data_IF_968670008715
#
_entry.id   IF_968670008715
#
_cell.length_a   1.000
_cell.length_b   1.000
_cell.length_c   1.000
_cell.angle_alpha   90.00
_cell.angle_beta   90.00
_cell.angle_gamma   90.00
#
_symmetry.space_group_name_H-M   'P 1'
#
loop_
_entity.id
_entity.type
_entity.pdbx_description
1 polymer ?
#
# COMPACT_ATOMS: atom_id res chain seq x y z
N UNK A 1 33.79 -23.58 -12.78
CA UNK A 1 33.27 -22.35 -11.83
C UNK A 1 32.11 -22.14 -13.20
N UNK A 2 31.30 -22.57 -12.74
CA UNK A 2 29.96 -22.74 -13.54
C UNK A 2 29.73 -21.17 -13.93
N UNK A 3 29.12 -20.40 -15.00
CA UNK A 3 28.35 -19.23 -15.02
C UNK A 3 26.93 -19.45 -14.76
N UNK A 4 26.62 -18.68 -13.26
CA UNK A 4 25.14 -18.79 -12.85
C UNK A 4 24.27 -17.65 -14.12
N UNK A 5 23.94 -18.69 -14.95
CA UNK A 5 23.20 -17.90 -16.21
C UNK A 5 21.98 -16.50 -15.48
N UNK A 6 22.51 -15.31 -15.26
CA UNK A 6 22.03 -14.33 -15.20
C UNK A 6 20.53 -13.82 -16.01
N UNK A 7 19.43 -14.24 -16.17
CA UNK A 7 18.43 -13.93 -17.47
C UNK A 7 18.85 -12.98 -17.37
N UNK A 8 18.82 -11.93 -18.12
CA UNK A 8 18.64 -10.44 -18.48
C UNK A 8 17.38 -10.41 -19.08
N UNK A 9 16.31 -9.69 -18.09
CA UNK A 9 15.00 -9.54 -18.53
C UNK A 9 15.06 -8.53 -19.37
N UNK A 10 14.35 -8.62 -20.54
CA UNK A 10 14.23 -7.57 -21.98
C UNK A 10 13.37 -6.45 -21.40
N UNK A 11 14.09 -5.69 -21.58
CA UNK A 11 13.94 -4.16 -21.48
C UNK A 11 11.99 -4.22 -21.32
N UNK A 12 11.70 -4.76 -22.71
CA UNK A 12 10.02 -4.81 -23.07
C UNK A 12 9.56 -5.66 -22.05
N UNK A 13 10.11 -6.39 -21.33
CA UNK A 13 9.61 -7.44 -20.54
C UNK A 13 9.30 -6.17 -19.40
N UNK A 14 10.36 -5.68 -18.48
CA UNK A 14 10.33 -4.86 -17.50
C UNK A 14 8.97 -3.71 -17.86
N UNK A 15 9.54 -3.43 -18.96
CA UNK A 15 8.49 -1.88 -19.13
C UNK A 15 6.69 -2.45 -19.55
N UNK A 16 6.69 -3.68 -19.85
CA UNK A 16 5.49 -4.28 -19.97
C UNK A 16 5.46 -4.61 -18.47
N UNK A 17 5.54 -5.27 -17.25
CA UNK A 17 5.54 -5.64 -15.93
C UNK A 17 5.39 -4.30 -15.51
N UNK A 18 6.07 -2.91 -15.98
CA UNK A 18 5.72 -1.13 -15.32
C UNK A 18 4.34 -0.95 -15.49
N UNK A 19 3.66 -1.38 -17.18
CA UNK A 19 2.72 -0.69 -17.38
C UNK A 19 1.52 -1.53 -16.74
N UNK A 20 1.90 -2.97 -16.02
CA UNK A 20 0.83 -3.74 -15.53
C UNK A 20 0.48 -3.31 -14.08
N UNK A 21 1.91 -2.83 -13.52
CA UNK A 21 1.59 -2.23 -11.76
C UNK A 21 1.06 -0.94 -12.21
N UNK A 22 1.44 -0.10 -12.90
CA UNK A 22 0.94 1.10 -12.68
C UNK A 22 -0.45 1.15 -13.16
N UNK A 23 -0.79 0.33 -14.52
CA UNK A 23 -2.03 0.52 -14.75
C UNK A 23 -2.45 -0.58 -13.61
N UNK A 24 -2.56 -0.89 -12.80
CA UNK A 24 -3.02 -1.47 -11.77
C UNK A 24 -3.69 0.19 -10.46
N UNK A 25 -2.58 0.71 -10.40
CA UNK A 25 -2.59 2.17 -9.85
C UNK A 25 -3.41 3.13 -10.62
N UNK A 26 -3.04 2.93 -11.54
CA UNK A 26 -3.86 4.20 -12.83
C UNK A 26 -5.16 3.93 -13.16
N UNK A 27 -5.41 2.27 -12.97
CA UNK A 27 -6.80 1.95 -12.63
C UNK A 27 -7.93 2.41 -11.40
N UNK A 28 -7.21 2.79 -10.12
CA UNK A 28 -7.81 2.84 -9.06
C UNK A 28 -7.93 4.50 -9.60
N UNK A 29 -6.81 5.29 -10.22
CA UNK A 29 -6.53 6.53 -10.47
C UNK A 29 -7.33 7.25 -11.71
N UNK A 30 -7.44 6.25 -12.62
CA UNK A 30 -7.97 6.58 -13.77
C UNK A 30 -9.64 6.89 -13.61
N UNK A 31 -10.54 6.15 -12.73
CA UNK A 31 -11.83 6.23 -12.06
C UNK A 31 -11.89 7.90 -11.74
N UNK A 32 -10.92 8.48 -11.35
CA UNK A 32 -11.18 9.54 -10.96
C UNK A 32 -11.08 10.94 -12.15
N UNK A 33 -9.89 10.69 -13.64
CA UNK A 33 -10.28 11.30 -14.17
C UNK A 33 -11.60 11.40 -15.07
N UNK A 34 -12.75 10.90 -14.86
CA UNK A 34 -13.81 11.03 -15.18
C UNK A 34 -14.98 11.87 -14.80
N UNK A 35 -14.20 12.05 -13.80
CA UNK A 35 -14.86 13.58 -13.23
C UNK A 35 -14.19 14.56 -13.49
N UNK A 36 -15.14 15.57 -14.39
CA UNK A 36 -15.16 16.97 -14.93
C UNK A 36 -14.71 18.12 -14.05
N UNK A 37 -14.80 18.02 -12.58
CA UNK A 37 -14.94 19.29 -12.39
C UNK A 37 -13.49 18.96 -10.99
N UNK A 38 -12.25 19.19 -10.75
CA UNK A 38 -11.18 18.85 -9.65
C UNK A 38 -11.75 19.10 -8.33
N UNK A 39 -12.70 19.89 -8.47
CA UNK A 39 -13.01 20.13 -6.64
C UNK A 39 -14.44 18.97 -6.23
N UNK A 40 -15.15 18.72 -7.22
CA UNK A 40 -15.89 17.69 -6.56
C UNK A 40 -15.15 16.10 -6.82
N UNK A 41 -13.83 15.18 -7.43
CA UNK A 41 -12.82 14.68 -6.87
C UNK A 41 -12.08 14.52 -5.85
N UNK A 42 -12.28 15.53 -5.26
CA UNK A 42 -11.81 15.82 -3.86
C UNK A 42 -12.60 15.45 -2.78
N UNK A 43 -14.02 15.82 -3.20
CA UNK A 43 -15.37 15.42 -2.68
C UNK A 43 -15.84 13.91 -2.21
N UNK A 44 -15.33 13.37 -3.47
CA UNK A 44 -16.12 12.20 -3.78
C UNK A 44 -15.13 11.05 -3.40
N UNK A 45 -13.71 11.36 -3.77
CA UNK A 45 -12.85 10.01 -3.90
C UNK A 45 -11.61 10.22 -2.95
N UNK A 46 -11.05 9.19 -2.02
CA UNK A 46 -9.79 9.56 -1.02
C UNK A 46 -9.02 7.88 -1.45
N UNK A 47 -7.83 8.19 -1.56
CA UNK A 47 -7.13 7.29 -1.09
C UNK A 47 -6.12 7.27 0.14
N UNK A 48 -6.01 5.92 1.22
CA UNK A 48 -5.30 5.63 1.98
C UNK A 48 -4.73 4.71 1.93
N UNK A 49 -3.11 4.87 1.87
CA UNK A 49 -1.81 4.62 1.52
C UNK A 49 -0.93 3.87 2.55
N UNK A 50 -0.50 2.66 2.51
CA UNK A 50 0.59 2.34 3.46
C UNK A 50 1.54 1.83 3.02
N UNK A 51 2.86 1.92 3.24
CA UNK A 51 4.06 1.77 2.47
C UNK A 51 5.17 1.01 3.06
N UNK A 52 5.96 0.36 2.73
CA UNK A 52 7.20 0.01 3.00
C UNK A 52 8.27 0.89 2.29
N UNK A 53 8.50 0.77 1.48
CA UNK A 53 9.37 1.33 0.17
C UNK A 53 8.92 2.13 -0.68
N UNK A 54 8.92 3.74 -0.21
CA UNK A 54 8.03 5.13 -1.09
C UNK A 54 8.99 5.61 -1.57
N UNK A 55 9.47 5.91 -2.47
CA UNK A 55 10.86 6.19 -3.03
C UNK A 55 10.78 5.97 -4.84
N UNK A 56 9.68 5.64 -5.87
CA UNK A 56 9.77 5.36 -7.14
C UNK A 56 9.58 6.43 -7.57
N UNK A 57 10.09 7.80 -7.90
CA UNK A 57 9.65 8.48 -8.50
C UNK A 57 8.70 8.71 -9.27
N UNK A 58 8.39 7.81 -10.57
CA UNK A 58 7.09 8.00 -11.58
C UNK A 58 6.12 8.01 -10.29
N UNK A 59 5.98 7.06 -9.52
CA UNK A 59 4.78 6.56 -8.73
C UNK A 59 4.88 7.98 -7.69
N UNK A 60 5.65 8.60 -7.24
CA UNK A 60 5.36 10.21 -6.35
C UNK A 60 5.11 11.06 -7.52
N UNK A 61 5.01 11.10 -8.44
CA UNK A 61 4.63 11.58 -9.59
C UNK A 61 3.29 11.53 -10.20
N UNK A 62 2.74 10.48 -10.11
CA UNK A 62 1.23 10.16 -10.19
C UNK A 62 0.76 10.74 -8.72
N UNK A 63 0.92 10.26 -7.60
CA UNK A 63 0.57 10.37 -6.54
C UNK A 63 0.46 12.40 -6.12
N UNK A 64 1.16 12.95 -6.57
CA UNK A 64 1.36 14.22 -6.76
C UNK A 64 0.54 15.02 -7.97
N UNK A 65 0.14 14.19 -9.06
CA UNK A 65 -0.56 14.91 -9.60
C UNK A 65 -2.45 14.22 -9.41
N UNK A 66 -2.29 13.08 -9.05
CA UNK A 66 -3.53 13.14 -8.11
C UNK A 66 -4.29 14.11 -6.95
N UNK A 67 -3.16 14.37 -5.95
CA UNK A 67 -3.45 15.98 -5.06
C UNK A 67 -3.25 16.94 -5.83
N UNK A 68 -2.72 17.50 -7.26
CA UNK A 68 -3.38 18.24 -7.57
C UNK A 68 -4.19 18.64 -8.26
N UNK A 69 -5.05 17.15 -8.82
CA UNK A 69 -6.49 17.48 -9.11
C UNK A 69 -7.69 17.16 -7.36
N UNK A 70 -6.87 17.58 -6.68
CA UNK A 70 -8.11 17.56 -5.39
C UNK A 70 -8.23 16.14 -4.79
N UNK A 71 -7.83 15.25 -5.04
CA UNK A 71 -8.26 13.86 -4.63
C UNK A 71 -7.56 14.31 -2.80
N UNK A 72 -8.37 13.34 -1.77
CA UNK A 72 -8.31 13.18 -0.36
C UNK A 72 -7.16 11.87 -0.57
N UNK A 73 -5.69 11.88 -0.34
CA UNK A 73 -4.81 11.37 0.12
C UNK A 73 -4.07 11.53 1.28
N UNK A 74 -3.90 10.42 1.82
CA UNK A 74 -3.35 10.45 3.07
C UNK A 74 -2.16 9.28 2.74
N UNK A 75 -1.42 9.13 3.78
CA UNK A 75 -0.07 8.09 3.23
C UNK A 75 0.56 7.97 4.34
N UNK A 76 0.50 6.47 4.62
CA UNK A 76 2.06 6.39 6.17
C UNK A 76 2.65 5.41 5.37
N UNK A 77 4.31 5.54 6.02
CA UNK A 77 5.33 5.09 5.85
C UNK A 77 5.88 5.07 6.19
N UNK A 78 6.66 3.62 6.30
CA UNK A 78 7.71 2.87 7.39
C UNK A 78 9.15 4.21 7.24
N UNK A 79 9.54 4.87 8.86
CA UNK A 79 10.51 5.16 8.71
C UNK A 79 11.43 5.41 10.02
N UNK A 80 11.90 3.41 9.93
CA UNK A 80 12.64 2.71 10.98
C UNK A 80 13.72 2.72 10.03
N UNK A 81 15.04 2.48 11.38
CA UNK A 81 16.03 1.96 10.75
C UNK A 81 16.89 2.71 9.68
N UNK A 82 17.94 2.37 8.97
CA UNK A 82 18.35 3.30 8.06
C UNK A 82 17.58 3.53 6.67
N UNK A 83 17.05 2.26 6.20
CA UNK A 83 16.43 1.92 4.87
C UNK A 83 15.34 1.00 5.54
N UNK A 84 13.95 1.85 4.97
CA UNK A 84 14.46 2.47 3.99
C UNK A 84 14.08 4.06 4.20
N UNK A 85 13.92 4.37 5.87
CA UNK A 85 13.95 5.58 6.38
C UNK A 85 14.48 6.70 5.57
N UNK A 86 15.35 6.79 5.32
CA UNK A 86 16.42 8.25 4.22
C UNK A 86 15.93 7.85 3.09
N UNK A 87 15.46 7.30 2.56
CA UNK A 87 15.06 7.11 1.16
C UNK A 87 13.75 7.47 0.80
N UNK A 88 12.70 7.37 1.90
CA UNK A 88 11.72 7.73 2.35
C UNK A 88 11.17 9.01 2.29
N UNK A 89 11.76 9.39 3.35
CA UNK A 89 12.07 11.07 3.82
C UNK A 89 13.02 11.82 2.50
N UNK A 90 13.93 11.17 1.94
CA UNK A 90 13.94 11.95 0.91
C UNK A 90 12.89 12.41 -0.49
N UNK A 91 12.43 11.28 -0.44
CA UNK A 91 10.98 11.21 -1.61
C UNK A 91 10.24 11.83 -0.81
N UNK A 92 9.47 12.47 0.16
CA UNK A 92 8.53 12.82 1.06
C UNK A 92 8.85 13.95 0.91
N UNK A 93 10.27 14.71 1.36
CA UNK A 93 10.61 16.26 1.04
C UNK A 93 10.36 17.02 -0.06
N UNK A 94 9.88 16.24 -1.24
CA UNK A 94 9.61 16.54 -2.47
C UNK A 94 8.23 17.27 -2.33
N UNK A 95 7.77 18.84 -2.58
CA UNK A 95 7.15 19.50 -2.65
C UNK A 95 5.99 19.23 -3.03
N UNK A 96 5.04 19.44 -1.96
CA UNK A 96 3.36 18.83 -1.58
C UNK A 96 2.88 17.67 -1.15
N UNK A 97 4.41 16.83 -1.07
CA UNK A 97 3.63 15.33 -0.48
C UNK A 97 3.95 14.89 1.02
N UNK A 98 5.18 16.00 1.54
CA UNK A 98 4.77 15.63 3.22
C UNK A 98 3.59 16.30 3.88
N UNK A 99 2.68 17.49 3.74
CA UNK A 99 1.53 17.40 3.84
C UNK A 99 0.60 16.75 3.89
N UNK A 100 0.72 15.48 3.51
CA UNK A 100 -0.28 14.17 3.23
C UNK A 100 0.76 12.71 4.24
N UNK A 101 1.68 13.09 4.38
CA UNK A 101 2.47 12.01 4.56
C UNK A 101 2.49 11.32 6.74
N UNK A 102 2.96 10.41 6.83
CA UNK A 102 2.83 10.49 8.03
C UNK A 102 3.76 9.20 8.47
N UNK A 103 4.71 9.05 9.14
CA UNK A 103 5.74 8.07 9.35
C UNK A 103 5.64 7.41 10.49
N UNK A 104 5.56 5.97 10.30
CA UNK A 104 5.90 4.80 11.51
C UNK A 104 7.35 4.63 11.66
N UNK A 105 7.36 4.95 13.09
CA UNK A 105 8.85 5.19 13.83
C UNK A 105 9.13 4.16 14.89
N UNK A 106 7.97 3.28 14.94
CA UNK A 106 7.11 2.75 16.49
C UNK A 106 6.78 1.46 16.20
N UNK A 107 7.43 0.14 17.27
CA UNK A 107 8.50 0.17 17.12
C UNK A 107 9.71 -0.03 16.18
N UNK A 108 10.76 0.70 17.19
CA UNK A 108 12.34 0.87 16.33
C UNK A 108 12.81 -0.98 16.46
N UNK A 109 12.10 -2.14 16.23
CA UNK A 109 12.60 -3.29 16.66
C UNK A 109 12.15 -3.97 15.12
N UNK A 110 10.76 -3.61 14.34
CA UNK A 110 10.20 -4.20 13.67
C UNK A 110 10.05 -3.30 12.58
N UNK A 111 9.37 -3.74 11.08
CA UNK A 111 9.14 -3.18 10.02
C UNK A 111 7.95 -2.93 9.76
N UNK A 112 7.54 -2.02 8.97
CA UNK A 112 5.94 -1.63 8.62
C UNK A 112 6.30 -2.36 7.09
N UNK A 113 5.98 -3.40 6.81
CA UNK A 113 6.05 -4.15 5.53
C UNK A 113 4.94 -4.03 4.47
N UNK A 114 4.21 -2.93 4.96
CA UNK A 114 2.67 -2.80 4.28
C UNK A 114 3.06 -2.14 3.21
N UNK A 115 2.05 -2.84 2.15
CA UNK A 115 2.24 -2.26 0.81
C UNK A 115 0.46 -2.57 0.03
N UNK A 116 0.02 -1.25 0.73
CA UNK A 116 -1.46 -1.80 -0.27
C UNK A 116 -2.10 0.18 -0.31
N UNK A 117 -2.82 0.28 -1.36
CA UNK A 117 -3.57 1.55 -1.48
C UNK A 117 -5.31 1.20 -1.87
N UNK A 118 -6.18 1.68 -0.40
CA UNK A 118 -7.47 1.79 0.30
C UNK A 118 -8.22 2.62 -1.02
N UNK A 119 -9.07 2.59 -1.63
CA UNK A 119 -9.73 3.61 -2.78
C UNK A 119 -11.02 3.90 -1.82
N UNK A 120 -11.64 4.71 -1.83
CA UNK A 120 -12.95 5.33 -1.19
C UNK A 120 -13.52 5.78 -1.89
N UNK A 121 -15.08 6.25 -2.12
CA UNK A 121 -15.98 7.20 -2.64
C UNK A 121 -16.95 7.62 -1.91
N UNK A 122 -17.09 8.73 -1.61
CA UNK A 122 -18.51 9.09 -0.85
C UNK A 122 -17.82 9.15 0.85
N UNK A 123 -16.47 8.62 1.47
CA UNK A 123 -15.80 8.24 2.43
C UNK A 123 -16.37 6.64 2.82
N UNK A 124 -16.79 6.06 1.80
CA UNK A 124 -16.93 4.42 2.03
C UNK A 124 -15.94 3.76 1.18
N UNK A 125 -15.47 3.12 2.19
CA UNK A 125 -14.13 2.33 0.73
C UNK A 125 -14.88 0.82 -0.05
N UNK A 126 -14.27 0.69 -1.02
CA UNK A 126 -14.66 0.20 -2.56
C UNK A 126 -13.87 -0.72 -2.98
N UNK A 127 -12.47 -0.69 -2.89
CA UNK A 127 -11.11 -1.45 -3.27
C UNK A 127 -10.37 -1.39 -2.50
N UNK A 128 -9.36 -1.94 -2.69
CA UNK A 128 -8.26 -2.17 -2.01
C UNK A 128 -7.11 -2.75 -3.26
N UNK A 129 -5.93 -1.80 -3.46
CA UNK A 129 -4.40 -2.72 -4.09
C UNK A 129 -3.89 -3.29 -3.07
N UNK A 130 -2.88 -4.54 -3.11
CA UNK A 130 -2.49 -4.89 -1.97
C UNK A 130 -1.64 -6.17 -3.12
N UNK A 131 -0.68 -6.39 -2.05
CA UNK A 131 0.34 -7.65 -2.31
C UNK A 131 2.15 -7.35 -2.48
N UNK A 132 3.17 -7.71 -2.84
CA UNK A 132 4.65 -7.45 -2.17
C UNK A 132 5.30 -6.68 -2.81
N UNK A 133 4.85 -5.86 -4.00
CA UNK A 133 5.82 -5.20 -4.55
C UNK A 133 5.37 -4.06 -3.98
N UNK A 134 6.95 -3.10 -3.84
CA UNK A 134 7.15 -2.12 -2.70
C UNK A 134 6.76 -1.13 -3.99
N UNK A 135 6.93 0.52 -3.55
CA UNK A 135 6.63 1.38 -4.30
C UNK A 135 8.18 2.37 -4.52
N UNK A 136 9.19 0.99 -4.89
CA UNK A 136 10.87 1.57 -5.82
C UNK A 136 11.06 0.74 -6.69
N UNK A 137 12.08 1.04 -7.54
CA UNK A 137 12.64 0.92 -8.89
C UNK A 137 13.18 -0.59 -8.31
N UNK A 138 13.35 -1.41 -7.29
CA UNK A 138 13.97 -2.40 -6.79
C UNK A 138 12.58 -2.94 -6.72
N UNK A 139 11.58 -2.67 -5.86
CA UNK A 139 10.07 -3.86 -5.95
C UNK A 139 9.82 -3.77 -7.28
N UNK A 140 9.64 -2.54 -8.43
CA UNK A 140 8.86 -3.36 -9.28
C UNK A 140 9.87 -3.73 -10.72
N UNK A 141 11.38 -3.40 -10.66
CA UNK A 141 12.02 -4.27 -11.55
C UNK A 141 13.00 -5.20 -11.09
N UNK A 142 12.99 -5.63 -9.70
CA UNK A 142 13.98 -6.25 -9.11
C UNK A 142 13.53 -7.64 -8.48
N UNK A 143 12.32 -7.68 -8.36
CA UNK A 143 11.70 -9.25 -7.26
C UNK A 143 10.60 -8.75 -8.31
N UNK A 144 10.30 -10.58 -7.67
CA UNK A 144 9.01 -11.22 -8.57
C UNK A 144 8.29 -11.15 -7.62
N UNK A 145 7.23 -10.04 -7.53
CA UNK A 145 6.44 -10.02 -6.57
C UNK A 145 4.73 -9.60 -7.70
N UNK A 146 4.23 -10.33 -6.78
CA UNK A 146 2.67 -10.03 -7.38
C UNK A 146 1.40 -8.95 -6.59
N UNK A 147 0.69 -8.22 -7.45
CA UNK A 147 -0.47 -7.50 -6.51
C UNK A 147 -1.86 -8.02 -7.04
N UNK A 148 -2.35 -7.29 -6.11
CA UNK A 148 -4.05 -7.80 -6.92
C UNK A 148 -4.97 -6.64 -6.58
N UNK A 149 -5.63 -6.12 -7.22
CA UNK A 149 -7.09 -5.46 -7.04
C UNK A 149 -8.32 -6.04 -6.40
N UNK A 150 -9.28 -5.68 -4.76
CA UNK A 150 -10.10 -6.61 -4.79
C UNK A 150 -11.05 -5.65 -4.47
N UNK A 151 -11.94 -5.26 -5.46
CA UNK A 151 -13.35 -4.72 -5.63
C UNK A 151 -14.30 -5.71 -4.89
N UNK A 152 -14.14 -5.59 -3.33
CA UNK A 152 -15.17 -5.72 -2.47
C UNK A 152 -15.08 -5.07 -1.48
N UNK A 153 -16.17 -4.55 -1.14
CA UNK A 153 -16.11 -3.00 -0.01
C UNK A 153 -15.61 -3.74 1.32
N UNK A 154 -16.35 -4.83 1.83
CA UNK A 154 -16.23 -5.17 3.25
C UNK A 154 -14.66 -5.72 3.26
N UNK A 155 -13.80 -6.30 2.30
CA UNK A 155 -12.34 -6.35 2.45
C UNK A 155 -11.61 -4.70 2.65
N UNK A 156 -12.30 -4.14 1.63
CA UNK A 156 -11.77 -2.70 1.72
C UNK A 156 -11.77 -1.85 3.26
N UNK A 157 -12.79 -2.11 3.76
CA UNK A 157 -13.21 -2.03 4.85
C UNK A 157 -12.42 -2.05 6.25
N UNK A 158 -11.53 -3.79 6.15
CA UNK A 158 -10.76 -4.12 7.10
C UNK A 158 -9.46 -3.60 6.92
N UNK A 159 -9.11 -3.03 5.62
CA UNK A 159 -7.60 -2.25 4.82
C UNK A 159 -7.71 -1.15 4.94
N UNK A 160 -9.05 -0.47 5.60
CA UNK A 160 -9.20 1.15 5.81
C UNK A 160 -8.77 1.08 7.34
N UNK A 161 -9.52 0.15 8.50
CA UNK A 161 -9.37 0.18 9.54
C UNK A 161 -8.12 -0.45 10.20
N UNK A 162 -6.99 -1.28 9.24
CA UNK A 162 -5.94 -1.21 9.67
C UNK A 162 -5.29 -0.54 9.25
N UNK A 163 -5.61 0.38 7.96
CA UNK A 163 -4.44 2.10 7.94
C UNK A 163 -4.77 2.55 8.96
N UNK A 164 -5.95 3.13 9.25
CA UNK A 164 -5.91 3.67 10.51
C UNK A 164 -5.46 4.03 11.95
N UNK A 165 -5.10 2.09 12.10
CA UNK A 165 -4.24 1.60 12.95
C UNK A 165 -2.97 2.58 12.94
N UNK A 166 -2.41 2.19 11.52
CA UNK A 166 -0.94 1.75 11.34
C UNK A 166 -0.85 3.53 11.66
N UNK A 167 -2.33 4.59 10.88
CA UNK A 167 -1.67 6.36 10.98
C UNK A 167 -1.63 6.74 12.61
N UNK A 168 -1.76 5.90 13.64
CA UNK A 168 -1.59 6.91 14.85
C UNK A 168 -0.18 5.83 15.65
N UNK A 169 0.71 5.69 14.66
CA UNK A 169 1.92 5.09 15.03
C UNK A 169 1.76 4.08 16.52
N UNK A 170 1.28 3.31 16.40
CA UNK A 170 0.96 2.60 17.86
C UNK A 170 2.41 1.50 17.86
N UNK A 171 2.35 1.36 19.25
CA UNK A 171 3.07 0.13 19.96
C UNK A 171 2.98 -1.16 19.32
N UNK A 172 3.33 -1.77 19.16
CA UNK A 172 3.31 -3.27 18.68
C UNK A 172 2.43 -4.50 19.67
N UNK A 173 2.40 -4.41 20.97
CA UNK A 173 1.70 -5.00 22.04
C UNK A 173 -0.21 -4.62 21.54
N UNK A 174 -0.26 -3.24 21.19
CA UNK A 174 -1.64 -2.92 20.78
C UNK A 174 -2.00 -2.82 19.88
N UNK A 175 -0.92 -2.72 18.84
CA UNK A 175 -1.44 -3.14 17.52
C UNK A 175 -1.78 -4.57 16.93
N UNK A 176 -1.11 -5.37 17.39
CA UNK A 176 -1.49 -7.06 17.83
C UNK A 176 -2.96 -7.18 18.02
N UNK A 177 -3.61 -6.56 19.11
CA UNK A 177 -4.69 -7.13 19.78
C UNK A 177 -5.51 -6.30 18.56
N UNK A 178 -5.45 -5.10 18.03
CA UNK A 178 -6.31 -4.22 17.35
C UNK A 178 -6.47 -4.97 15.73
N UNK A 179 -5.13 -5.23 15.88
CA UNK A 179 -4.98 -6.46 14.18
C UNK A 179 -6.11 -8.01 14.11
N UNK A 180 -5.72 -8.20 15.80
CA UNK A 180 -7.12 -9.62 15.67
C UNK A 180 -8.51 -9.25 15.79
N UNK A 181 -8.61 -8.03 15.96
CA UNK A 181 -10.32 -7.69 16.31
C UNK A 181 -10.69 -7.39 14.95
N UNK A 182 -9.46 -7.17 14.05
CA UNK A 182 -9.98 -6.82 12.23
C UNK A 182 -10.75 -7.69 11.40
N UNK A 183 -9.26 -8.42 12.14
CA UNK A 183 -8.70 -9.89 11.64
C UNK A 183 -8.89 -11.05 11.83
N UNK A 184 -9.96 -11.64 13.20
CA UNK A 184 -10.37 -12.45 13.63
C UNK A 184 -10.00 -13.85 12.79
N UNK A 185 -9.17 -14.80 13.58
CA UNK A 185 -9.47 -16.51 13.21
C UNK A 185 -10.75 -16.70 12.74
N UNK A 186 -10.90 -17.62 11.67
CA UNK A 186 -11.91 -18.20 11.80
C UNK A 186 -11.96 -19.58 12.61
N UNK A 187 -12.60 -20.30 13.22
CA UNK A 187 -13.00 -21.20 14.35
C UNK A 187 -12.90 -22.58 12.97
N UNK A 188 -12.84 -22.47 12.09
CA UNK A 188 -12.35 -23.73 11.43
C UNK A 188 -11.95 -23.47 10.13
N UNK A 189 -11.84 -24.17 8.44
CA UNK A 189 -11.22 -23.92 7.35
C UNK A 189 -11.55 -22.78 6.85
N UNK A 190 -10.95 -21.93 5.94
CA UNK A 190 -11.11 -20.68 5.30
C UNK A 190 -12.45 -20.78 4.79
N UNK A 191 -13.47 -19.93 4.37
CA UNK A 191 -14.99 -19.46 4.31
C UNK A 191 -14.64 -19.33 2.72
N UNK A 192 -15.51 -19.55 1.81
CA UNK A 192 -15.60 -19.80 0.50
C UNK A 192 -15.74 -17.87 0.41
N UNK A 193 -14.96 -17.75 -0.87
CA UNK A 193 -14.61 -16.50 -0.94
C UNK A 193 -13.20 -15.70 -0.42
N UNK A 194 -13.55 -14.40 -0.78
CA UNK A 194 -12.15 -13.38 0.22
C UNK A 194 -11.95 -13.54 1.12
N UNK A 195 -10.83 -13.89 2.22
CA UNK A 195 -10.83 -13.39 3.35
C UNK A 195 -9.39 -12.63 3.22
N UNK A 196 -9.25 -11.94 4.38
CA UNK A 196 -7.80 -10.94 4.21
C UNK A 196 -7.40 -12.10 6.37
N UNK A 197 -6.00 -11.50 6.63
CA UNK A 197 -5.72 -11.91 7.84
C UNK A 197 -4.23 -10.61 7.77
N UNK A 198 -4.61 -9.74 8.58
CA UNK A 198 -3.35 -8.79 9.04
C UNK A 198 -2.55 -9.05 9.71
N UNK A 199 -1.37 -8.98 9.80
CA UNK A 199 -0.21 -8.96 10.82
C UNK A 199 -0.01 -7.70 11.22
N UNK A 200 0.73 -7.60 12.62
CA UNK A 200 1.24 -8.66 13.93
C UNK A 200 0.18 -9.08 14.59
N UNK A 201 0.40 -10.39 14.98
CA UNK A 201 0.02 -10.97 16.09
C UNK A 201 0.32 -11.66 16.91
N UNK A 202 -0.50 -11.94 17.94
CA UNK A 202 -0.33 -12.15 19.61
C UNK A 202 0.26 -13.68 19.20
N UNK A 203 -0.40 -14.61 17.98
CA UNK A 203 0.38 -16.42 18.01
C UNK A 203 0.51 -16.32 16.74
N UNK A 204 1.28 -17.80 16.43
CA UNK A 204 1.40 -18.23 15.03
C UNK A 204 0.17 -19.16 14.59
N UNK A 205 -0.95 -19.13 15.51
CA UNK A 205 -2.19 -19.66 14.70
C UNK A 205 -2.42 -19.57 13.13
N UNK A 206 -2.03 -18.53 13.11
CA UNK A 206 -2.47 -17.87 11.29
C UNK A 206 -2.19 -18.47 10.51
N UNK A 207 -0.73 -19.58 10.88
CA UNK A 207 0.21 -20.50 9.68
C UNK A 207 -0.64 -21.91 9.87
N UNK A 208 -1.39 -22.11 10.96
CA UNK A 208 -2.09 -23.43 10.82
C UNK A 208 -3.09 -23.27 10.11
N UNK A 209 -3.67 -22.20 9.65
CA UNK A 209 -5.27 -21.90 8.82
C UNK A 209 -5.29 -22.05 7.37
#
# INVERSE_FOLDING_TARGET
>A
LEERGVTVVSEEVLAHAERQILAGVDGLLALESSLTDPQDVGQHHALRIAAYEFNYARFLDVVRETLDRGVDIQIVYDARGDYPRDANRQAVATPGLARVCSERTRPASYISHNKFIVKLENGQPLSVWTGGTNFSEGGIYGHSNAAHVVEEPAIAAKFLDYWSELSHDPLSAPLKNRVEAISPLPAGPPPAGTSVLFSPRNSLDALDW
#
